data_IF_178723277747
#
_entry.id   IF_178723277747
#
_cell.length_a   1.000
_cell.length_b   1.000
_cell.length_c   1.000
_cell.angle_alpha   90.00
_cell.angle_beta   90.00
_cell.angle_gamma   90.00
#
_symmetry.space_group_name_H-M   'P 1'
#
loop_
_entity.id
_entity.type
_entity.pdbx_description
1 polymer ?
#
# COMPACT_ATOMS: atom_id res chain seq x y z
N UNK A 1 -61.40 4.69 -43.57
CA UNK A 1 -60.32 6.69 -43.41
C UNK A 1 -60.10 5.75 -42.01
N UNK A 2 -58.87 5.41 -41.26
CA UNK A 2 -58.59 5.34 -40.36
C UNK A 2 -57.22 6.64 -39.81
N UNK A 3 -57.70 7.43 -39.29
CA UNK A 3 -57.14 8.14 -38.22
C UNK A 3 -55.84 6.93 -37.45
N UNK A 4 -54.46 7.47 -37.62
CA UNK A 4 -53.58 6.64 -37.14
C UNK A 4 -52.91 7.62 -36.09
N UNK A 5 -53.25 6.85 -35.09
CA UNK A 5 -52.93 7.59 -34.07
C UNK A 5 -50.99 6.93 -33.35
N UNK A 6 -50.34 7.39 -33.75
CA UNK A 6 -49.05 7.39 -33.77
C UNK A 6 -48.29 8.03 -32.45
N UNK A 7 -48.73 7.08 -31.42
CA UNK A 7 -47.79 7.51 -30.20
C UNK A 7 -46.21 6.88 -30.51
N UNK A 8 -45.65 7.88 -31.00
CA UNK A 8 -44.05 7.78 -30.89
C UNK A 8 -43.56 8.30 -29.17
N UNK A 9 -42.80 6.56 -28.81
CA UNK A 9 -41.89 6.92 -27.03
C UNK A 9 -40.99 7.46 -27.80
N UNK A 10 -40.96 9.06 -26.84
CA UNK A 10 -39.58 9.66 -26.49
C UNK A 10 -38.17 8.96 -26.56
N UNK A 11 -37.75 8.91 -27.56
CA UNK A 11 -35.65 8.18 -27.43
C UNK A 11 -35.27 9.30 -26.51
N UNK A 12 -35.10 8.79 -25.40
CA UNK A 12 -34.20 9.44 -24.28
C UNK A 12 -32.84 8.80 -24.82
N UNK A 13 -31.97 9.80 -25.11
CA UNK A 13 -30.74 9.53 -25.32
C UNK A 13 -30.03 8.81 -23.97
N UNK A 14 -29.16 7.31 -24.28
CA UNK A 14 -28.59 6.68 -23.26
C UNK A 14 -27.75 7.66 -22.49
N UNK A 15 -27.42 7.74 -21.01
CA UNK A 15 -26.53 8.17 -20.53
C UNK A 15 -24.91 7.29 -20.99
N UNK A 16 -24.06 8.11 -21.09
CA UNK A 16 -22.40 7.43 -21.58
C UNK A 16 -22.51 6.63 -20.66
N UNK A 17 -22.43 5.35 -21.17
CA UNK A 17 -21.59 4.57 -20.42
C UNK A 17 -20.26 4.55 -19.66
N UNK A 18 -20.03 4.46 -18.54
CA UNK A 18 -18.95 5.01 -17.36
C UNK A 18 -18.17 3.46 -17.71
N UNK A 19 -17.40 4.18 -18.67
CA UNK A 19 -16.41 3.07 -18.99
C UNK A 19 -14.92 3.55 -17.61
N UNK A 20 -14.58 2.22 -16.59
CA UNK A 20 -13.88 2.78 -15.87
C UNK A 20 -12.17 2.96 -16.97
N UNK A 21 -11.70 4.21 -16.10
CA UNK A 21 -10.51 4.13 -16.78
C UNK A 21 -9.84 3.35 -16.69
N UNK A 22 -8.82 2.77 -18.11
CA UNK A 22 -7.94 2.10 -18.12
C UNK A 22 -6.99 1.44 -17.00
N UNK A 23 -6.59 1.26 -16.10
CA UNK A 23 -5.09 1.41 -15.43
C UNK A 23 -4.03 1.58 -16.11
N UNK A 24 -3.54 2.77 -15.67
CA UNK A 24 -2.29 3.50 -16.20
C UNK A 24 -1.18 3.18 -15.88
N UNK A 25 -0.59 1.71 -16.61
CA UNK A 25 0.48 1.35 -16.18
C UNK A 25 2.02 2.54 -16.39
N UNK A 26 1.82 3.18 -16.15
CA UNK A 26 2.67 4.59 -16.02
C UNK A 26 2.81 4.81 -14.52
N UNK A 27 2.08 3.62 -13.62
CA UNK A 27 2.64 4.43 -12.08
C UNK A 27 3.40 3.44 -11.52
N UNK A 28 3.31 1.97 -11.92
CA UNK A 28 4.27 0.82 -11.66
C UNK A 28 5.37 1.36 -11.78
N UNK A 29 6.15 2.32 -12.89
CA UNK A 29 7.30 2.76 -13.19
C UNK A 29 7.94 3.77 -12.29
N UNK A 30 6.88 4.64 -11.67
CA UNK A 30 7.46 5.93 -10.40
C UNK A 30 7.91 5.38 -9.42
N UNK A 31 7.47 4.19 -8.70
CA UNK A 31 8.03 3.52 -7.39
C UNK A 31 9.18 3.03 -7.12
N UNK A 32 9.85 2.73 -8.20
CA UNK A 32 10.93 1.86 -8.41
C UNK A 32 12.43 3.49 -8.64
N UNK A 33 11.55 4.43 -8.83
CA UNK A 33 12.73 5.94 -8.65
C UNK A 33 12.79 6.55 -7.63
N UNK A 34 11.78 6.03 -6.68
CA UNK A 34 12.33 6.89 -5.57
C UNK A 34 13.29 5.98 -4.31
N UNK A 35 14.78 6.18 -4.55
CA UNK A 35 15.54 5.55 -3.46
C UNK A 35 14.85 5.34 -1.85
N UNK A 36 14.65 7.00 -1.62
CA UNK A 36 14.30 7.29 -0.57
C UNK A 36 13.38 6.44 0.09
N UNK A 37 12.59 6.16 -0.65
CA UNK A 37 10.68 5.54 0.21
C UNK A 37 11.41 4.17 -0.14
N UNK A 38 12.25 3.73 -1.06
CA UNK A 38 12.37 2.37 -0.92
C UNK A 38 13.49 1.98 0.22
N UNK A 39 14.66 2.77 0.34
CA UNK A 39 15.44 2.37 1.89
C UNK A 39 14.49 3.03 2.81
N UNK A 40 13.43 3.40 2.89
CA UNK A 40 12.55 2.97 3.89
C UNK A 40 12.15 2.16 4.14
N UNK A 41 11.22 1.27 3.00
CA UNK A 41 10.54 0.52 3.03
C UNK A 41 11.59 -0.73 3.66
N UNK A 42 12.57 -1.06 3.11
CA UNK A 42 13.85 -2.11 3.57
C UNK A 42 14.12 -1.82 5.31
N UNK A 43 14.23 -0.83 5.48
CA UNK A 43 14.51 -0.38 6.84
C UNK A 43 13.09 -0.73 7.75
N UNK A 44 12.09 -0.77 7.35
CA UNK A 44 10.45 -1.74 8.24
C UNK A 44 10.57 -2.88 8.09
N UNK A 45 11.66 -3.43 6.80
CA UNK A 45 11.74 -5.35 7.01
C UNK A 45 13.15 -5.39 8.46
N UNK A 46 14.02 -4.63 7.58
CA UNK A 46 14.60 -4.99 9.00
C UNK A 46 14.38 -4.59 10.21
N UNK A 47 13.28 -3.48 10.77
CA UNK A 47 12.91 -3.17 12.11
C UNK A 47 11.46 -4.75 12.76
N UNK A 48 11.00 -5.03 12.07
CA UNK A 48 10.19 -6.25 11.62
C UNK A 48 11.11 -7.85 11.99
N UNK A 49 12.36 -8.00 11.03
CA UNK A 49 12.89 -9.22 11.76
C UNK A 49 13.87 -8.59 13.06
N UNK A 50 14.35 -7.90 13.37
CA UNK A 50 14.82 -7.50 14.67
C UNK A 50 13.34 -7.99 15.70
N UNK A 51 12.44 -7.06 15.40
CA UNK A 51 11.50 -7.18 16.31
C UNK A 51 11.18 -8.36 16.64
N UNK A 52 10.71 -9.43 15.43
CA UNK A 52 10.37 -11.13 15.76
C UNK A 52 11.24 -11.91 16.41
N UNK A 53 12.98 -11.62 16.18
CA UNK A 53 14.04 -12.09 16.78
C UNK A 53 14.08 -11.81 18.27
N UNK A 54 14.19 -10.47 18.80
CA UNK A 54 13.21 -10.15 20.31
C UNK A 54 11.97 -11.04 20.77
N UNK A 55 11.16 -11.34 19.68
CA UNK A 55 10.15 -12.02 20.29
C UNK A 55 10.42 -13.39 20.58
N UNK A 56 10.83 -14.14 19.70
CA UNK A 56 11.22 -15.05 19.61
C UNK A 56 12.29 -15.84 20.99
N UNK A 57 13.32 -14.43 20.83
CA UNK A 57 14.19 -15.23 22.11
C UNK A 57 13.51 -14.49 23.72
N UNK A 58 12.77 -13.45 23.72
CA UNK A 58 12.26 -12.85 25.24
C UNK A 58 10.89 -13.23 25.36
N UNK A 59 10.31 -13.88 24.29
CA UNK A 59 8.37 -14.49 24.57
C UNK A 59 7.59 -13.46 24.65
N UNK A 60 8.47 -11.88 24.71
CA UNK A 60 7.29 -10.96 24.56
C UNK A 60 7.31 -9.93 23.70
N UNK A 61 6.46 -9.41 23.03
CA UNK A 61 6.52 -8.08 22.34
C UNK A 61 6.53 -6.92 23.14
N UNK A 62 7.31 -5.87 22.85
CA UNK A 62 7.57 -4.35 24.26
C UNK A 62 6.96 -3.55 23.36
N UNK A 63 5.79 -3.47 23.88
CA UNK A 63 4.98 -2.27 23.24
C UNK A 63 5.39 -1.11 23.55
N UNK A 64 5.25 -0.34 22.34
CA UNK A 64 5.60 1.17 21.79
C UNK A 64 6.96 1.06 21.24
N UNK A 65 7.65 0.01 21.20
CA UNK A 65 8.77 0.07 19.91
C UNK A 65 9.15 0.53 18.69
N UNK A 66 7.45 0.57 17.73
CA UNK A 66 6.67 1.09 16.65
C UNK A 66 7.53 2.81 17.01
N UNK A 67 6.88 2.70 17.83
CA UNK A 67 6.79 4.22 18.32
C UNK A 67 7.94 5.09 18.75
N UNK A 68 8.75 4.31 19.42
CA UNK A 68 10.28 4.94 19.76
C UNK A 68 11.12 4.83 18.39
N UNK A 69 10.84 4.02 17.56
CA UNK A 69 11.48 3.94 16.44
C UNK A 69 11.09 5.25 15.55
N UNK A 70 10.03 6.02 15.40
CA UNK A 70 9.49 6.52 14.50
C UNK A 70 10.23 8.23 15.03
N UNK A 71 9.86 8.08 16.63
CA UNK A 71 10.46 9.07 17.31
C UNK A 71 12.24 9.06 17.01
N UNK A 72 12.55 8.25 17.24
CA UNK A 72 14.19 8.40 16.56
C UNK A 72 14.26 8.75 15.33
N UNK A 73 13.11 8.57 14.36
CA UNK A 73 13.20 9.10 12.66
C UNK A 73 12.83 10.53 13.14
N UNK A 74 11.86 11.20 13.38
CA UNK A 74 11.97 12.28 13.77
C UNK A 74 12.95 13.42 14.10
N UNK A 75 13.80 12.71 15.45
CA UNK A 75 15.14 13.19 15.89
C UNK A 75 15.99 13.56 15.17
N UNK A 76 16.18 12.27 14.68
CA UNK A 76 17.34 12.54 13.06
C UNK A 76 17.03 12.95 11.96
N UNK A 77 15.96 13.95 11.80
CA UNK A 77 15.28 14.60 10.75
C UNK A 77 15.14 13.78 9.58
N UNK A 78 14.51 12.64 9.81
CA UNK A 78 14.82 11.52 8.59
C UNK A 78 13.76 12.33 7.12
N UNK A 79 14.18 11.73 5.84
CA UNK A 79 13.00 12.63 4.58
C UNK A 79 11.82 11.76 5.10
N UNK A 80 10.97 12.77 4.98
CA UNK A 80 9.56 12.41 5.21
C UNK A 80 9.19 11.32 3.90
N UNK A 81 9.55 11.06 2.81
CA UNK A 81 9.76 9.86 1.86
C UNK A 81 10.41 8.78 2.19
N UNK A 82 11.39 8.72 3.38
CA UNK A 82 11.72 7.37 3.86
C UNK A 82 10.86 7.08 5.00
N UNK A 83 10.42 8.00 5.72
CA UNK A 83 8.89 7.98 7.06
C UNK A 83 8.45 6.98 6.09
N UNK A 84 7.44 7.58 5.10
CA UNK A 84 6.39 7.27 4.37
C UNK A 84 6.67 5.25 4.12
N UNK A 85 7.56 4.93 3.23
CA UNK A 85 7.96 3.79 2.62
C UNK A 85 8.41 3.02 4.07
N UNK A 86 8.81 3.72 5.21
CA UNK A 86 8.97 2.58 6.33
C UNK A 86 7.01 1.98 6.62
N UNK A 87 6.52 3.57 6.30
CA UNK A 87 5.25 3.30 7.29
C UNK A 87 4.59 2.29 6.21
N UNK A 88 4.22 2.56 4.89
CA UNK A 88 3.65 1.90 3.83
C UNK A 88 3.90 -0.16 4.09
N UNK A 89 5.48 -0.15 4.18
CA UNK A 89 5.64 -1.38 4.45
C UNK A 89 5.09 -1.97 5.84
N UNK A 90 5.27 -1.59 7.05
CA UNK A 90 4.85 -1.96 8.24
C UNK A 90 3.11 -2.19 7.85
N UNK A 91 2.62 -1.46 7.23
CA UNK A 91 1.06 -1.38 6.70
C UNK A 91 0.80 -2.14 5.73
N UNK A 92 1.37 -2.82 5.01
CA UNK A 92 1.71 -4.02 3.99
C UNK A 92 1.78 -5.64 4.39
N UNK A 93 2.68 -5.10 5.54
CA UNK A 93 2.92 -6.49 6.49
C UNK A 93 1.69 -7.05 7.46
N UNK A 94 1.12 -5.80 8.03
CA UNK A 94 -0.16 -5.97 8.63
C UNK A 94 -1.28 -6.22 8.19
N UNK A 95 -1.46 -5.82 6.94
CA UNK A 95 -2.23 -6.18 6.36
C UNK A 95 -2.42 -7.03 5.33
N UNK A 96 -1.27 -8.15 5.06
CA UNK A 96 -1.02 -9.28 4.90
C UNK A 96 -1.11 -10.44 5.86
N UNK A 97 -0.50 -10.47 6.77
CA UNK A 97 -0.85 -11.09 8.47
C UNK A 97 -2.31 -11.21 8.29
N UNK A 98 -3.19 -9.96 8.46
CA UNK A 98 -4.27 -9.95 8.86
C UNK A 98 -5.27 -11.16 8.02
N UNK A 99 -4.44 -11.26 6.82
CA UNK A 99 -5.25 -11.92 5.09
C UNK A 99 -5.05 -13.14 5.68
N UNK A 100 -4.68 -13.69 7.09
CA UNK A 100 -4.27 -15.36 7.10
C UNK A 100 -2.63 -16.16 6.25
N UNK A 101 -2.41 -14.93 5.89
CA UNK A 101 -0.86 -15.13 5.07
C UNK A 101 -0.07 -15.36 6.32
N UNK A 102 0.96 -16.61 6.46
CA UNK A 102 1.85 -16.61 6.93
C UNK A 102 3.35 -15.74 6.32
N UNK A 103 3.42 -14.41 6.75
CA UNK A 103 4.64 -13.46 5.99
C UNK A 103 5.53 -13.68 7.01
N UNK A 104 6.67 -14.35 6.86
CA UNK A 104 7.87 -14.01 7.57
C UNK A 104 8.48 -12.93 6.96
N UNK A 105 8.85 -11.96 7.83
CA UNK A 105 9.76 -10.94 7.31
C UNK A 105 11.19 -11.52 6.70
N UNK A 106 11.80 -12.14 7.21
CA UNK A 106 12.81 -12.46 6.86
C UNK A 106 13.59 -12.99 5.23
N UNK A 107 11.95 -13.47 4.69
CA UNK A 107 12.03 -14.17 3.61
C UNK A 107 10.97 -13.11 2.33
N UNK A 108 10.03 -12.35 2.83
CA UNK A 108 9.48 -11.38 2.72
C UNK A 108 10.08 -10.24 1.56
N UNK A 109 9.67 -10.31 0.45
CA UNK A 109 10.08 -9.42 -0.72
C UNK A 109 8.82 -7.74 -0.07
N UNK A 110 9.59 -7.22 0.30
CA UNK A 110 8.91 -5.72 1.18
C UNK A 110 8.95 -5.22 -0.29
N UNK A 111 10.15 -5.21 -1.41
CA UNK A 111 9.68 -4.03 -2.34
C UNK A 111 8.81 -4.34 -3.44
N UNK A 112 8.68 -5.40 -3.79
CA UNK A 112 7.53 -6.07 -4.60
C UNK A 112 5.96 -5.94 -3.29
N UNK A 113 5.96 -6.04 -2.89
CA UNK A 113 4.86 -6.24 -1.59
C UNK A 113 4.50 -4.53 -1.84
N UNK A 114 5.13 -3.61 -1.23
CA UNK A 114 4.42 -1.84 -1.22
C UNK A 114 4.63 -1.21 -2.89
N UNK A 115 5.00 -2.30 -4.21
CA UNK A 115 4.86 -1.56 -5.53
C UNK A 115 3.51 -1.86 -5.78
N UNK A 116 2.78 -3.33 -5.37
CA UNK A 116 1.96 -4.17 -5.83
C UNK A 116 0.62 -3.12 -4.86
N UNK A 117 0.80 -2.29 -4.07
CA UNK A 117 -0.05 -1.71 -3.22
C UNK A 117 -0.23 -0.29 -3.52
N UNK A 118 0.21 0.49 -4.55
CA UNK A 118 0.39 1.48 -5.29
C UNK A 118 0.20 2.47 -3.78
N UNK A 119 1.12 2.14 -2.53
CA UNK A 119 1.33 3.57 -1.88
C UNK A 119 2.21 4.34 -2.13
N UNK A 120 2.59 4.93 -4.00
CA UNK A 120 3.78 5.73 -4.45
C UNK A 120 2.92 6.99 -4.71
N UNK A 121 1.65 7.17 -5.03
CA UNK A 121 0.72 7.88 -5.31
C UNK A 121 0.34 9.34 -4.26
#
# INVERSE_FOLDING_TARGET
MPIADETRPASYPSPPTSQPPPPTSSDTGRLTKNRTYLNGAIAAQAYLKRTRTAMCTHGQCRPGMLREQLQQFSAHAFPPAFIKGFVDAIDAYVSMSLGGRDVDPQTWDVLAAVERRGYGQ
#
